data_IF_656472221854
#
_entry.id   IF_656472221854
#
_cell.length_a   1.000
_cell.length_b   1.000
_cell.length_c   1.000
_cell.angle_alpha   90.00
_cell.angle_beta   90.00
_cell.angle_gamma   90.00
#
_symmetry.space_group_name_H-M   'P 1'
#
loop_
_entity.id
_entity.type
_entity.pdbx_description
1 polymer ?
#
# COMPACT_ATOMS: atom_id res chain seq x y z
N UNK A 1 -1.44 -15.05 5.41
CA UNK A 1 -2.42 -14.37 5.90
C UNK A 1 -3.78 -14.70 5.96
N UNK A 2 -3.95 -16.11 5.63
CA UNK A 2 -4.66 -16.71 5.31
C UNK A 2 -5.54 -17.49 7.34
N UNK A 3 -4.51 -17.85 7.56
CA UNK A 3 -4.84 -18.20 8.97
C UNK A 3 -5.23 -17.49 10.10
N UNK A 4 -4.69 -15.58 9.99
CA UNK A 4 -4.74 -14.74 10.92
C UNK A 4 -5.95 -14.38 10.31
N UNK A 5 -6.29 -13.97 9.02
CA UNK A 5 -7.56 -13.64 8.66
C UNK A 5 -9.20 -14.38 8.64
N UNK A 6 -8.60 -15.58 8.85
CA UNK A 6 -9.29 -16.69 9.57
C UNK A 6 -10.32 -17.13 11.27
N UNK A 7 -8.80 -17.07 11.92
CA UNK A 7 -9.13 -17.22 13.04
C UNK A 7 -9.39 -15.30 13.54
N UNK A 8 -9.43 -14.54 13.37
CA UNK A 8 -10.04 -12.87 13.53
C UNK A 8 -11.14 -13.43 13.21
N UNK A 9 -11.72 -13.59 11.85
CA UNK A 9 -13.58 -14.06 11.24
C UNK A 9 -14.38 -14.48 12.51
N UNK A 10 -13.53 -15.72 12.85
CA UNK A 10 -13.97 -16.71 13.81
C UNK A 10 -14.37 -15.97 15.16
N UNK A 11 -13.35 -15.40 15.52
CA UNK A 11 -13.68 -14.66 17.03
C UNK A 11 -14.55 -13.43 16.71
N UNK A 12 -14.00 -12.55 15.99
CA UNK A 12 -14.95 -11.64 15.51
C UNK A 12 -16.87 -12.20 15.62
N UNK A 13 -17.17 -12.90 14.96
CA UNK A 13 -18.31 -13.60 14.24
C UNK A 13 -18.69 -14.19 15.59
N UNK A 14 -18.15 -14.79 16.56
CA UNK A 14 -18.41 -15.09 17.62
C UNK A 14 -18.89 -14.35 18.89
N UNK A 15 -17.68 -13.28 19.05
CA UNK A 15 -17.95 -12.17 20.10
C UNK A 15 -19.47 -11.27 19.65
N UNK A 16 -20.13 -11.12 18.34
CA UNK A 16 -20.63 -10.28 18.09
C UNK A 16 -22.20 -11.24 17.45
N UNK A 17 -22.35 -12.15 17.53
CA UNK A 17 -23.33 -12.86 17.49
C UNK A 17 -23.45 -13.37 15.84
N UNK A 18 -22.46 -13.17 15.21
CA UNK A 18 -22.72 -13.11 13.80
C UNK A 18 -22.17 -14.06 12.80
N UNK A 19 -22.94 -14.59 11.70
CA UNK A 19 -22.50 -15.74 10.85
C UNK A 19 -21.91 -15.08 9.26
N UNK A 20 -21.36 -15.90 8.79
CA UNK A 20 -20.89 -15.53 7.28
C UNK A 20 -19.49 -14.82 7.17
N UNK A 21 -18.95 -14.06 5.70
CA UNK A 21 -17.83 -13.80 5.25
C UNK A 21 -17.54 -12.17 6.17
N UNK A 22 -16.10 -11.86 6.38
CA UNK A 22 -15.90 -10.43 6.97
C UNK A 22 -15.60 -9.75 6.28
N UNK A 23 -14.12 -10.43 5.60
CA UNK A 23 -13.33 -9.84 4.53
C UNK A 23 -14.36 -9.54 3.11
N UNK A 24 -13.97 -8.84 2.45
CA UNK A 24 -14.75 -8.38 1.18
C UNK A 24 -13.62 -9.35 -0.24
N UNK A 25 -12.88 -10.48 0.14
CA UNK A 25 -11.97 -10.53 -0.34
C UNK A 25 -10.86 -11.07 -0.22
N UNK A 26 -9.97 -11.58 -0.93
CA UNK A 26 -8.35 -12.13 -0.67
C UNK A 26 -7.25 -11.14 -0.02
N UNK A 27 -6.69 -11.57 0.47
CA UNK A 27 -5.48 -10.40 0.83
C UNK A 27 -4.67 -10.18 -0.25
N UNK A 28 -4.21 -9.05 -0.41
CA UNK A 28 -3.26 -8.30 -1.40
C UNK A 28 -2.16 -8.39 -0.50
N UNK A 29 -0.95 -8.44 -1.68
CA UNK A 29 0.35 -8.60 -1.42
C UNK A 29 1.23 -7.94 -2.46
N UNK A 30 1.63 -6.54 -2.33
CA UNK A 30 2.09 -6.08 -3.29
C UNK A 30 4.04 -5.76 -3.05
N UNK A 31 4.90 -5.92 -3.42
CA UNK A 31 6.15 -5.90 -3.76
C UNK A 31 6.49 -4.39 -3.42
N UNK A 32 7.29 -3.58 -2.83
CA UNK A 32 7.68 -2.40 -2.69
C UNK A 32 8.94 -1.99 -2.94
N UNK A 33 9.22 -1.32 -3.84
CA UNK A 33 10.94 -0.39 -3.93
C UNK A 33 10.93 -0.01 -3.00
N UNK A 34 11.70 -0.42 -1.93
CA UNK A 34 12.12 0.58 -0.84
C UNK A 34 12.50 2.03 -1.25
N UNK A 35 13.28 2.39 -2.02
CA UNK A 35 14.36 3.71 -2.34
C UNK A 35 13.08 4.55 -2.95
N UNK A 36 12.60 4.48 -3.58
CA UNK A 36 11.45 5.34 -4.40
C UNK A 36 10.05 5.42 -3.81
N UNK A 37 9.23 3.80 -3.12
CA UNK A 37 8.26 4.02 -2.84
C UNK A 37 7.17 4.04 -1.58
N UNK A 38 8.56 3.40 -0.43
CA UNK A 38 8.29 3.79 0.89
C UNK A 38 7.46 5.08 1.23
N UNK A 39 7.99 5.93 1.59
CA UNK A 39 7.78 7.27 1.89
C UNK A 39 6.32 7.65 1.09
N UNK A 40 6.01 7.22 -0.11
CA UNK A 40 4.65 7.53 -0.59
C UNK A 40 3.77 7.12 0.33
N UNK A 41 4.13 5.44 0.28
CA UNK A 41 3.39 4.19 0.67
C UNK A 41 2.96 4.72 2.39
N UNK A 42 3.96 5.13 3.21
CA UNK A 42 3.44 5.91 4.23
C UNK A 42 3.18 6.76 4.44
N UNK A 43 2.83 7.70 3.10
CA UNK A 43 2.11 8.67 3.35
C UNK A 43 0.72 8.41 3.01
N UNK A 44 0.38 7.54 2.38
CA UNK A 44 -0.96 6.80 1.90
C UNK A 44 -1.44 5.80 3.31
N UNK A 45 -0.84 5.52 3.74
CA UNK A 45 -1.62 4.99 4.97
C UNK A 45 -1.75 5.91 5.73
N UNK A 46 -1.10 6.64 6.23
CA UNK A 46 -1.42 7.67 6.95
C UNK A 46 -2.94 8.86 6.75
N UNK A 47 -2.57 9.40 5.65
CA UNK A 47 -3.62 10.16 4.89
C UNK A 47 -5.13 9.19 4.63
N UNK A 48 -4.51 7.73 4.52
CA UNK A 48 -6.30 6.69 4.00
C UNK A 48 -7.47 7.04 5.36
N UNK A 49 -7.52 7.68 6.46
CA UNK A 49 -8.29 8.26 7.03
C UNK A 49 -8.86 9.48 6.81
N UNK A 50 -8.30 10.56 6.14
CA UNK A 50 -8.95 11.57 5.44
C UNK A 50 -9.10 11.26 4.19
N UNK A 51 -8.53 10.67 3.16
CA UNK A 51 -9.20 10.12 1.72
C UNK A 51 -10.60 9.00 1.54
N UNK A 52 -10.87 8.31 2.31
CA UNK A 52 -11.49 7.63 2.92
C UNK A 52 -12.69 8.48 3.52
N UNK A 53 -12.46 9.78 3.50
CA UNK A 53 -13.74 10.76 4.45
C UNK A 53 -14.01 10.32 6.34
N UNK A 54 -13.91 9.88 6.94
CA UNK A 54 -13.82 9.10 7.92
C UNK A 54 -13.41 9.98 9.34
N UNK A 55 -12.12 11.10 8.85
CA UNK A 55 -11.20 11.71 9.84
C UNK A 55 -10.90 13.22 8.63
N UNK A 56 -10.96 14.23 9.73
CA UNK A 56 -10.30 15.54 9.21
C UNK A 56 -9.32 15.87 8.69
N UNK A 57 -8.26 14.86 9.71
CA UNK A 57 -7.11 15.10 10.32
C UNK A 57 -6.45 13.72 10.24
N UNK A 58 -5.42 13.27 9.75
CA UNK A 58 -4.58 12.10 9.72
C UNK A 58 -3.93 11.58 11.84
N UNK A 59 -3.94 12.96 12.07
CA UNK A 59 -3.83 12.68 13.58
C UNK A 59 -5.01 12.62 14.64
N UNK A 60 -5.68 12.56 14.08
CA UNK A 60 -7.57 11.91 14.49
C UNK A 60 -7.51 10.77 14.36
N UNK A 61 -7.22 10.09 13.60
CA UNK A 61 -7.59 8.66 13.77
C UNK A 61 -6.99 8.30 14.93
N UNK A 62 -7.30 7.52 16.06
CA UNK A 62 -6.88 6.58 16.82
C UNK A 62 -6.70 4.96 16.27
N UNK A 63 -6.50 4.74 15.06
CA UNK A 63 -6.26 3.37 14.48
C UNK A 63 -4.89 3.67 13.97
N UNK A 64 -4.17 4.69 13.69
CA UNK A 64 -3.15 5.61 13.00
C UNK A 64 -2.03 5.45 14.14
N UNK A 65 -0.83 4.87 13.39
CA UNK A 65 0.88 4.97 13.95
C UNK A 65 1.47 6.29 13.81
N UNK A 66 0.54 7.21 13.13
CA UNK A 66 0.61 8.67 12.37
C UNK A 66 1.25 9.80 13.85
N UNK A 67 0.32 9.53 15.16
CA UNK A 67 0.88 10.14 16.17
C UNK A 67 2.25 9.47 16.54
N UNK A 68 2.43 8.26 16.62
CA UNK A 68 3.93 7.83 16.84
C UNK A 68 4.89 8.46 16.22
N UNK A 69 4.78 8.60 14.62
CA UNK A 69 5.94 9.06 14.01
C UNK A 69 5.88 10.73 14.54
N UNK A 70 4.91 11.67 14.89
CA UNK A 70 5.18 12.87 15.38
C UNK A 70 5.54 13.06 16.81
N UNK A 71 5.70 11.43 17.56
CA UNK A 71 6.41 11.60 18.73
C UNK A 71 5.46 11.67 19.87
N UNK A 72 4.22 12.32 19.68
CA UNK A 72 3.14 12.31 20.55
C UNK A 72 2.13 10.90 21.02
N UNK A 73 2.89 9.88 20.76
CA UNK A 73 2.77 8.73 21.60
C UNK A 73 3.68 7.54 21.10
N UNK A 74 3.80 6.52 22.35
CA UNK A 74 4.97 6.02 22.41
C UNK A 74 3.97 4.32 21.95
N UNK A 75 4.78 3.71 21.17
CA UNK A 75 4.45 2.32 21.11
C UNK A 75 5.25 1.37 21.14
N UNK A 76 5.47 0.94 21.85
CA UNK A 76 6.45 -0.66 22.68
C UNK A 76 6.95 -1.62 21.21
N UNK A 77 5.43 -1.64 20.83
CA UNK A 77 5.57 -2.66 19.74
C UNK A 77 5.76 -2.20 18.02
N UNK A 78 5.98 -0.23 18.03
CA UNK A 78 6.39 -0.08 16.69
C UNK A 78 7.69 0.50 16.85
N UNK A 79 8.26 -0.05 15.55
CA UNK A 79 9.53 0.81 14.71
C UNK A 79 9.43 2.09 14.18
N UNK A 80 9.47 3.42 14.26
CA UNK A 80 9.37 4.58 13.33
C UNK A 80 11.22 5.14 13.12
N UNK A 81 12.29 4.69 14.21
CA UNK A 81 13.25 5.20 13.78
C UNK A 81 13.67 4.78 11.76
N UNK A 82 13.27 3.52 11.17
CA UNK A 82 13.88 3.51 10.17
C UNK A 82 12.97 4.64 9.00
N UNK A 83 11.93 4.70 9.13
CA UNK A 83 11.21 5.60 8.18
C UNK A 83 11.94 7.21 8.40
N UNK A 84 11.68 7.57 10.04
CA UNK A 84 12.34 8.79 10.21
C UNK A 84 13.66 8.86 9.77
N UNK A 85 14.03 8.01 9.77
CA UNK A 85 16.04 8.35 9.29
C UNK A 85 16.04 9.06 7.85
N UNK A 86 14.83 8.00 6.92
CA UNK A 86 14.89 8.78 5.43
C UNK A 86 14.68 10.28 4.99
N UNK A 87 14.44 11.05 6.49
CA UNK A 87 13.81 12.85 6.54
C UNK A 87 15.45 13.39 7.14
N UNK A 88 15.86 12.96 8.16
CA UNK A 88 17.22 13.41 8.42
C UNK A 88 17.80 12.85 9.69
N UNK A 89 18.61 12.92 9.82
CA UNK A 89 19.53 11.82 10.97
C UNK A 89 19.20 12.30 11.88
N UNK A 90 18.96 14.02 12.66
CA UNK A 90 18.10 14.20 13.83
C UNK A 90 16.92 14.08 14.04
N UNK A 91 16.31 13.00 15.07
CA UNK A 91 15.02 12.84 15.37
C UNK A 91 14.14 14.10 15.62
N UNK A 92 14.31 15.21 16.15
CA UNK A 92 13.40 16.56 16.15
C UNK A 92 13.35 16.93 14.59
N UNK A 93 13.92 17.09 13.96
CA UNK A 93 14.24 17.69 12.03
C UNK A 93 13.45 16.70 11.34
N UNK A 94 13.76 14.98 11.70
CA UNK A 94 13.33 14.44 11.16
C UNK A 94 11.82 14.22 11.23
N UNK A 95 11.30 14.39 12.25
CA UNK A 95 9.59 14.27 12.68
C UNK A 95 9.42 15.80 12.25
N UNK A 96 9.60 17.06 11.49
CA UNK A 96 9.10 18.22 10.87
C UNK A 96 9.09 18.54 9.85
N UNK A 97 10.40 17.39 8.58
CA UNK A 97 10.39 16.84 7.58
C UNK A 97 9.21 15.81 7.66
N UNK A 98 9.31 15.06 8.27
CA UNK A 98 8.33 14.14 8.02
C UNK A 98 6.85 14.85 8.36
N UNK A 99 6.29 15.53 9.13
CA UNK A 99 5.27 16.21 9.56
C UNK A 99 5.06 17.48 7.70
N UNK A 100 5.85 18.06 7.59
CA UNK A 100 5.38 18.45 6.61
C UNK A 100 5.37 17.77 5.02
N UNK A 101 6.05 16.68 4.84
CA UNK A 101 5.51 15.64 3.90
C UNK A 101 4.38 15.02 3.63
N UNK A 102 3.98 14.59 4.90
CA UNK A 102 2.15 14.15 5.17
C UNK A 102 1.51 15.48 4.78
N UNK A 103 1.60 16.60 5.63
CA UNK A 103 0.73 17.59 5.40
C UNK A 103 0.47 18.26 3.66
N UNK A 104 1.95 17.77 3.16
CA UNK A 104 1.94 18.54 1.48
C UNK A 104 0.83 17.45 0.68
N UNK A 105 0.86 16.13 1.60
CA UNK A 105 -0.22 15.02 0.63
C UNK A 105 -1.25 15.29 0.97
N UNK A 106 -2.14 16.42 2.21
CA UNK A 106 -3.04 16.78 2.40
C UNK A 106 -4.31 17.87 1.19
N UNK A 107 -4.74 16.88 0.87
CA UNK A 107 -5.30 18.11 -0.62
C UNK A 107 -5.75 17.12 -1.79
N UNK A 108 -4.15 16.05 -2.41
CA UNK A 108 -3.81 15.40 -3.24
C UNK A 108 -5.07 14.36 -3.25
N UNK A 109 -5.05 14.06 -4.82
CA UNK A 109 -5.86 12.92 -4.79
C UNK A 109 -5.14 11.70 -4.26
N UNK A 110 -6.11 10.83 -4.40
CA UNK A 110 -5.51 9.71 -3.87
C UNK A 110 -4.49 8.80 -4.55
N UNK A 111 -3.65 8.42 -4.62
CA UNK A 111 -2.87 8.08 -5.50
C UNK A 111 -3.65 6.05 -5.75
N UNK A 112 -3.91 6.26 -7.00
CA UNK A 112 -4.76 4.86 -7.45
C UNK A 112 -3.69 3.74 -7.64
N UNK A 113 -2.55 4.54 -7.69
CA UNK A 113 -1.08 3.26 -7.47
C UNK A 113 -1.34 2.32 -6.21
N UNK A 114 -2.11 2.95 -5.56
CA UNK A 114 -1.51 2.16 -3.50
C UNK A 114 -3.10 1.47 -3.64
N UNK A 115 -4.55 1.95 -4.50
CA UNK A 115 -5.89 0.63 -4.46
C UNK A 115 -5.40 0.00 -4.93
N UNK A 116 -5.83 -1.37 -3.85
CA UNK A 116 -5.30 -2.77 -4.46
C UNK A 116 -6.60 -3.11 -5.08
N UNK A 117 -7.71 -2.81 -5.51
CA UNK A 117 -8.65 -2.75 -6.31
C UNK A 117 -8.71 -2.46 -7.58
N UNK A 118 -7.69 -1.57 -7.93
CA UNK A 118 -7.18 -1.16 -9.39
C UNK A 118 -5.78 -1.54 -9.39
N UNK A 119 -5.47 -2.41 -9.32
CA UNK A 119 -4.05 -2.93 -9.66
C UNK A 119 -4.34 -4.23 -9.45
N UNK A 120 -3.66 -5.12 -10.78
CA UNK A 120 -3.62 -6.89 -11.17
C UNK A 120 -2.57 -7.23 -10.89
N UNK A 121 -1.35 -6.32 -10.76
CA UNK A 121 0.08 -5.95 -10.32
C UNK A 121 0.53 -6.51 -9.10
N UNK A 122 1.41 -6.90 -8.79
CA UNK A 122 2.44 -7.43 -7.51
C UNK A 122 2.85 -6.78 -6.77
N UNK A 123 3.64 -5.78 -7.64
CA UNK A 123 5.02 -5.00 -8.14
C UNK A 123 4.89 -3.32 -8.11
N UNK A 124 5.55 -2.53 -7.30
CA UNK A 124 5.32 -1.27 -7.12
C UNK A 124 6.41 -0.55 -7.38
N UNK A 125 7.55 0.00 -8.17
CA UNK A 125 8.88 0.40 -8.29
C UNK A 125 8.88 0.76 -9.59
N UNK A 126 10.13 0.84 -9.77
CA UNK A 126 10.67 1.82 -10.93
C UNK A 126 10.65 0.81 -11.80
N UNK A 127 10.58 0.81 -13.48
CA UNK A 127 11.13 -0.43 -14.29
C UNK A 127 12.05 -0.99 -14.00
N UNK A 128 13.05 -0.45 -13.38
CA UNK A 128 14.51 -1.47 -13.42
C UNK A 128 14.38 -2.08 -12.47
N UNK A 129 13.40 -1.92 -11.08
CA UNK A 129 12.85 -2.79 -9.83
C UNK A 129 12.73 -3.94 -10.72
N UNK A 130 11.07 -3.61 -11.28
CA UNK A 130 10.58 -4.33 -11.46
C UNK A 130 11.06 -5.79 -12.86
N UNK A 131 11.79 -5.37 -13.78
CA UNK A 131 13.07 -5.92 -14.11
C UNK A 131 13.60 -7.03 -13.57
N UNK A 132 14.67 -6.37 -12.39
CA UNK A 132 15.28 -7.03 -11.70
C UNK A 132 14.13 -8.37 -10.85
N UNK A 133 13.04 -7.59 -10.23
CA UNK A 133 11.69 -9.18 -9.76
C UNK A 133 11.52 -9.92 -10.97
N UNK A 134 11.61 -9.47 -12.10
CA UNK A 134 11.08 -10.28 -13.15
C UNK A 134 12.12 -11.54 -13.47
N UNK A 135 13.05 -11.10 -13.12
CA UNK A 135 14.80 -11.74 -13.72
C UNK A 135 15.04 -12.90 -12.54
N UNK A 136 14.33 -12.36 -11.25
CA UNK A 136 14.95 -13.07 -9.94
C UNK A 136 13.62 -14.32 -9.86
N UNK A 137 12.72 -13.92 -10.55
CA UNK A 137 11.29 -14.82 -10.14
C UNK A 137 11.58 -15.73 -11.06
N UNK A 138 12.76 -15.94 -12.46
CA UNK A 138 12.56 -16.87 -13.50
C UNK A 138 11.51 -16.65 -14.40
N UNK A 139 10.84 -15.51 -14.21
CA UNK A 139 9.76 -14.97 -15.37
C UNK A 139 10.04 -14.39 -16.06
N UNK A 140 9.37 -14.65 -17.71
CA UNK A 140 9.99 -13.98 -18.47
C UNK A 140 9.02 -12.60 -18.41
N UNK A 141 9.43 -11.52 -18.46
CA UNK A 141 8.44 -9.74 -19.10
C UNK A 141 7.42 -10.16 -19.66
N UNK A 142 5.98 -10.17 -18.80
CA UNK A 142 5.40 -10.33 -20.12
C UNK A 142 5.00 -9.43 -21.56
N UNK A 143 4.84 -10.20 -22.64
CA UNK A 143 5.53 -9.44 -23.74
C UNK A 143 4.35 -8.36 -23.97
N UNK A 144 5.29 -7.01 -24.10
CA UNK A 144 4.27 -5.89 -24.26
C UNK A 144 3.68 -6.14 -25.23
N UNK A 145 2.35 -6.45 -25.13
CA UNK A 145 1.36 -6.71 -25.86
C UNK A 145 0.47 -5.34 -26.45
N UNK A 146 1.51 -5.19 -27.90
CA UNK A 146 1.03 -4.05 -28.75
C UNK A 146 -0.20 -4.18 -29.38
N UNK A 147 -1.08 -3.15 -29.85
CA UNK A 147 -2.51 -2.66 -29.93
C UNK A 147 -2.36 -3.88 -31.52
N UNK A 148 -1.31 -4.07 -31.65
CA UNK A 148 -1.33 -4.59 -33.46
C UNK A 148 -1.21 -6.43 -33.27
N UNK A 149 -0.66 -6.81 -31.95
CA UNK A 149 -0.64 -8.23 -31.33
C UNK A 149 -2.23 -8.64 -30.52
N UNK A 150 -2.64 -7.87 -30.82
CA UNK A 150 -4.05 -8.47 -29.87
C UNK A 150 -4.78 -8.21 -31.34
N UNK A 151 -4.42 -7.32 -32.15
CA UNK A 151 -5.66 -7.17 -33.46
C UNK A 151 -5.11 -8.27 -34.48
N UNK A 152 -3.78 -8.74 -34.34
CA UNK A 152 -3.70 -10.09 -35.27
C UNK A 152 -3.99 -11.85 -34.38
N UNK A 153 -3.86 -11.32 -33.42
CA UNK A 153 -4.90 -12.38 -32.57
C UNK A 153 -6.38 -12.92 -33.05
N UNK A 154 -6.64 -11.77 -32.62
CA UNK A 154 -8.15 -11.17 -32.98
C UNK A 154 -8.87 -11.97 -34.42
N UNK A 155 -7.76 -11.32 -35.36
CA UNK A 155 -8.36 -11.63 -36.55
C UNK A 155 -7.92 -13.29 -37.47
N UNK A 156 -7.12 -13.70 -36.23
CA UNK A 156 -6.87 -15.39 -36.65
C UNK A 156 -8.15 -16.30 -36.25
N UNK A 157 -8.82 -15.76 -35.20
CA UNK A 157 -9.96 -16.43 -34.44
C UNK A 157 -11.01 -16.35 -35.44
N UNK A 158 -11.02 -15.29 -36.79
CA UNK A 158 -12.60 -15.32 -37.20
C UNK A 158 -12.32 -15.87 -38.84
N UNK A 159 -11.36 -16.80 -39.27
CA UNK A 159 -11.11 -17.06 -40.22
C UNK A 159 -11.14 -18.80 -40.69
N UNK A 160 -11.73 -19.63 -40.07
CA UNK A 160 -12.51 -20.77 -39.47
C UNK A 160 -14.11 -21.37 -38.97
#
# INVERSE_FOLDING_TARGET
MQNLGFRYTQWINHRHRRVGHLFQGRHKAILVDRDNYLLELVRYIHLNPVHARRRQRPAADPGSSHRAYLGKEKLSWLTTAWVLAQFAAQCSCARQRYASFIGAGTGTASRDDFDPAAQDGCTLGDNRFIDEILREQGRAAPPSVTLDVVIARASCLWVR
#
